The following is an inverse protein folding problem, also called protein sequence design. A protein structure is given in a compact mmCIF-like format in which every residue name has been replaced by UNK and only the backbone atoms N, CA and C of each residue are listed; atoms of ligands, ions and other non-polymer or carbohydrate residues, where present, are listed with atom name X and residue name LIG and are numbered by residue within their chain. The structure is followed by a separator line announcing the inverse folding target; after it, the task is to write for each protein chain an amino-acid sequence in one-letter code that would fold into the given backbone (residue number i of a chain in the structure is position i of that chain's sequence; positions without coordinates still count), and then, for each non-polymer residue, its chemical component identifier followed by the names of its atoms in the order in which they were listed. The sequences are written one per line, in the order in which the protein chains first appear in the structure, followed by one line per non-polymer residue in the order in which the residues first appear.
data_IF_118955531177
#
_entry.id   IF_118955531177
#
_cell.length_a   1.000
_cell.length_b   1.000
_cell.length_c   1.000
_cell.angle_alpha   90.00
_cell.angle_beta   90.00
_cell.angle_gamma   90.00
#
_symmetry.space_group_name_H-M   'P 1'
#
loop_
_entity.id
_entity.type
_entity.pdbx_description
1 polymer ?
#
# COMPACT_ATOMS: atom_id res chain seq x y z
N UNK A 1 -54.07 -11.52 -22.59
CA UNK A 1 -53.81 -11.17 -23.44
C UNK A 1 -52.21 -10.75 -23.57
N UNK A 2 -51.67 -12.04 -23.78
CA UNK A 2 -50.48 -11.57 -25.06
C UNK A 2 -49.70 -10.08 -24.81
N UNK A 3 -48.32 -10.96 -24.24
CA UNK A 3 -47.23 -12.13 -24.56
C UNK A 3 -46.08 -11.17 -25.35
N UNK A 4 -45.30 -11.94 -25.26
CA UNK A 4 -43.86 -11.36 -25.57
C UNK A 4 -42.67 -11.39 -24.96
N UNK A 5 -41.93 -12.37 -25.08
CA UNK A 5 -40.69 -12.28 -24.37
C UNK A 5 -39.84 -11.90 -25.37
N UNK A 6 -38.71 -10.90 -25.31
CA UNK A 6 -36.95 -10.79 -25.84
C UNK A 6 -36.47 -11.51 -24.97
N UNK A 7 -35.23 -12.19 -25.44
CA UNK A 7 -34.31 -13.15 -24.99
C UNK A 7 -33.28 -11.93 -25.42
N UNK A 8 -32.45 -11.50 -24.07
CA UNK A 8 -30.99 -10.86 -24.35
C UNK A 8 -30.20 -11.75 -24.40
N UNK A 9 -29.42 -11.23 -25.81
CA UNK A 9 -28.05 -11.88 -25.96
C UNK A 9 -27.15 -11.78 -24.71
N UNK A 10 -26.89 -12.93 -24.21
CA UNK A 10 -25.08 -12.88 -23.40
C UNK A 10 -24.01 -12.42 -24.25
N UNK A 11 -24.00 -11.61 -24.37
CA UNK A 11 -22.21 -10.80 -24.52
C UNK A 11 -21.10 -11.24 -24.17
N UNK A 12 -20.01 -11.69 -24.25
CA UNK A 12 -18.73 -12.09 -23.48
C UNK A 12 -18.55 -10.69 -23.22
N UNK A 13 -19.02 -10.28 -21.79
CA UNK A 13 -18.01 -9.79 -20.91
C UNK A 13 -16.50 -9.65 -20.89
N UNK A 14 -15.87 -8.92 -21.46
CA UNK A 14 -14.70 -8.63 -21.04
C UNK A 14 -14.39 -8.44 -19.75
N UNK A 15 -13.55 -8.99 -18.81
CA UNK A 15 -13.51 -8.90 -17.38
C UNK A 15 -13.25 -7.64 -16.99
N UNK A 16 -14.32 -6.69 -16.92
CA UNK A 16 -14.22 -5.62 -15.79
C UNK A 16 -13.38 -5.91 -14.62
N UNK A 17 -12.04 -5.53 -14.05
CA UNK A 17 -11.91 -5.43 -12.91
C UNK A 17 -13.01 -4.46 -12.37
N UNK A 18 -13.29 -4.73 -10.86
CA UNK A 18 -13.95 -4.38 -10.07
C UNK A 18 -13.74 -2.65 -10.16
N UNK A 19 -14.45 -1.54 -9.99
CA UNK A 19 -14.41 -0.27 -9.74
C UNK A 19 -13.34 0.34 -8.57
N UNK A 20 -11.98 1.34 -9.03
CA UNK A 20 -11.68 1.55 -8.14
C UNK A 20 -12.45 1.40 -6.30
N UNK A 21 -11.50 0.93 -5.57
CA UNK A 21 -11.95 0.74 -4.21
C UNK A 21 -12.60 2.57 -3.55
N UNK A 22 -14.18 2.61 -3.37
CA UNK A 22 -14.33 3.45 -2.55
C UNK A 22 -13.65 3.95 -2.23
N UNK A 23 -13.52 5.31 -2.14
CA UNK A 23 -12.65 6.42 -1.14
C UNK A 23 -12.23 5.92 0.23
N UNK A 24 -11.63 5.40 0.05
CA UNK A 24 -11.70 5.26 1.84
C UNK A 24 -12.11 5.78 2.78
N UNK A 25 -13.27 5.85 3.79
CA UNK A 25 -13.90 6.74 4.27
C UNK A 25 -12.68 7.06 5.56
N UNK A 26 -12.92 8.30 5.70
CA UNK A 26 -11.92 8.90 6.82
C UNK A 26 -13.21 8.24 8.35
N UNK A 27 -12.55 7.60 8.99
CA UNK A 27 -12.71 7.02 9.85
C UNK A 27 -11.55 7.17 10.50
N UNK A 28 -11.51 8.11 11.26
CA UNK A 28 -10.72 7.88 12.62
C UNK A 28 -10.92 6.80 13.53
N UNK A 29 -9.85 5.74 13.76
CA UNK A 29 -9.85 4.95 14.34
C UNK A 29 -8.21 5.77 15.56
N UNK A 30 -8.73 6.92 16.59
CA UNK A 30 -8.00 7.22 17.81
C UNK A 30 -8.11 5.87 18.38
N UNK A 31 -6.95 5.03 18.36
CA UNK A 31 -6.82 4.07 18.79
C UNK A 31 -5.90 4.64 20.31
N UNK A 32 -6.81 4.34 21.32
CA UNK A 32 -6.22 4.45 22.26
C UNK A 32 -4.72 3.66 23.08
N UNK A 33 -3.91 4.79 23.26
CA UNK A 33 -2.25 4.33 23.68
C UNK A 33 -2.56 3.59 24.91
N UNK A 34 -2.14 2.35 24.75
CA UNK A 34 -1.75 1.77 25.98
C UNK A 34 -0.04 1.40 26.36
N UNK A 35 0.05 2.47 27.16
CA UNK A 35 1.71 2.50 27.94
C UNK A 35 1.62 0.91 28.19
N UNK A 36 2.53 0.46 27.79
CA UNK A 36 2.85 -0.59 28.21
C UNK A 36 4.23 -1.12 28.16
N UNK A 37 5.49 -0.51 28.72
CA UNK A 37 6.54 -1.05 28.90
C UNK A 37 7.15 -2.31 29.41
N UNK A 38 8.06 -2.98 28.56
CA UNK A 38 8.58 -4.03 30.01
C UNK A 38 10.17 -4.40 28.78
N UNK A 39 11.23 -4.08 29.66
CA UNK A 39 12.63 -4.34 29.01
C UNK A 39 12.69 -5.77 29.40
N UNK A 40 13.06 -6.76 28.39
CA UNK A 40 14.12 -7.76 28.51
C UNK A 40 15.25 -7.88 27.87
N UNK A 41 16.06 -7.92 28.48
CA UNK A 41 17.87 -8.30 27.73
C UNK A 41 17.73 -9.61 27.56
N UNK A 42 18.56 -10.46 26.62
CA UNK A 42 18.83 -12.03 26.35
C UNK A 42 20.20 -11.73 25.42
N UNK A 43 21.08 -11.77 25.40
CA UNK A 43 22.56 -11.76 24.62
C UNK A 43 22.26 -13.19 23.91
N UNK A 44 23.36 -13.52 23.28
CA UNK A 44 23.55 -15.00 22.25
C UNK A 44 24.54 -15.45 22.87
N UNK A 45 24.18 -17.21 22.13
CA UNK A 45 24.85 -18.27 23.12
C UNK A 45 25.16 -18.72 21.18
N UNK A 46 26.58 -19.06 20.94
CA UNK A 46 27.15 -19.95 20.21
C UNK A 46 26.87 -21.02 19.80
N UNK A 47 26.76 -21.91 19.04
CA UNK A 47 27.65 -22.66 18.26
C UNK A 47 28.46 -22.98 16.69
N UNK A 48 29.31 -23.38 16.65
CA UNK A 48 30.15 -23.72 16.05
C UNK A 48 29.95 -25.39 15.33
N UNK A 49 30.56 -25.61 14.55
CA UNK A 49 31.18 -27.10 13.43
C UNK A 49 29.43 -27.92 13.74
N UNK A 50 29.48 -28.30 12.57
CA UNK A 50 29.98 -29.44 11.97
C UNK A 50 29.92 -29.55 10.01
N UNK A 51 30.96 -29.57 9.54
CA UNK A 51 31.65 -29.33 8.19
C UNK A 51 31.55 -31.23 8.25
N UNK A 52 31.39 -32.05 7.28
CA UNK A 52 31.85 -33.65 6.38
C UNK A 52 31.31 -34.65 6.09
N UNK A 53 31.50 -34.98 5.02
CA UNK A 53 31.46 -36.43 4.21
C UNK A 53 30.01 -36.98 3.65
N UNK A 54 29.90 -36.63 2.65
CA UNK A 54 30.38 -37.66 1.76
C UNK A 54 29.89 -37.77 0.74
N UNK A 55 30.85 -37.69 -0.44
CA UNK A 55 31.04 -37.89 -2.24
C UNK A 55 30.91 -39.23 -2.20
N UNK A 56 30.40 -39.71 -3.63
CA UNK A 56 30.87 -41.30 -3.96
C UNK A 56 29.13 -42.18 -4.28
N UNK A 57 28.74 -41.98 -5.64
CA UNK A 57 28.58 -43.37 -6.15
C UNK A 57 28.45 -42.93 -7.88
N UNK A 58 29.03 -42.97 -8.36
CA UNK A 58 28.56 -43.15 -9.91
C UNK A 58 28.46 -44.93 -10.30
N UNK A 59 27.23 -45.22 -10.60
CA UNK A 59 27.43 -46.40 -11.44
C UNK A 59 26.71 -46.14 -13.07
N UNK A 60 27.71 -46.31 -13.86
CA UNK A 60 27.18 -46.62 -15.05
C UNK A 60 25.99 -47.94 -15.48
N UNK A 61 25.24 -47.93 -15.90
CA UNK A 61 24.54 -48.64 -16.86
C UNK A 61 23.53 -48.40 -18.30
N UNK A 62 24.07 -48.86 -19.52
CA UNK A 62 23.32 -49.39 -20.31
C UNK A 62 22.44 -48.72 -21.39
N UNK A 63 23.01 -47.96 -22.75
CA UNK A 63 22.70 -47.84 -23.93
C UNK A 63 21.58 -48.83 -24.15
N UNK A 64 20.15 -48.81 -24.37
CA UNK A 64 19.07 -49.47 -25.15
C UNK A 64 18.90 -48.34 -26.12
N UNK A 65 18.96 -48.57 -27.66
CA UNK A 65 18.42 -47.95 -29.02
C UNK A 65 16.67 -48.06 -28.57
N UNK A 66 15.69 -47.19 -28.32
CA UNK A 66 14.27 -47.48 -28.14
C UNK A 66 14.16 -46.64 -29.62
N UNK A 67 13.55 -47.21 -30.68
CA UNK A 67 13.05 -46.56 -31.98
C UNK A 67 12.12 -45.63 -31.61
N UNK A 68 12.06 -44.31 -32.19
CA UNK A 68 10.85 -43.15 -31.95
C UNK A 68 10.40 -43.49 -33.49
N UNK A 69 8.74 -43.57 -32.95
CA UNK A 69 7.89 -43.50 -33.20
C UNK A 69 7.33 -42.26 -33.02
N UNK A 70 7.04 -41.39 -34.33
CA UNK A 70 6.41 -40.61 -34.61
C UNK A 70 5.14 -40.22 -34.28
N UNK A 71 5.01 -40.22 -33.18
CA UNK A 71 3.44 -39.66 -32.78
C UNK A 71 3.30 -38.24 -32.80
N UNK A 72 2.60 -37.70 -33.34
CA UNK A 72 2.35 -36.22 -33.65
C UNK A 72 1.80 -35.96 -31.98
N UNK A 73 2.78 -35.14 -31.38
CA UNK A 73 2.44 -34.26 -30.47
C UNK A 73 1.65 -33.08 -30.48
N UNK A 74 0.25 -33.77 -30.50
CA UNK A 74 -0.54 -32.70 -29.45
C UNK A 74 -0.15 -32.15 -28.27
N UNK A 75 0.57 -30.80 -28.82
CA UNK A 75 0.64 -30.10 -26.78
C UNK A 75 -0.34 -29.77 -26.26
N UNK A 76 -0.35 -31.11 -25.28
CA UNK A 76 -1.21 -30.83 -24.38
C UNK A 76 -0.60 -29.39 -23.76
N UNK A 77 -1.51 -28.39 -23.55
CA UNK A 77 -1.21 -27.33 -22.61
C UNK A 77 -0.83 -27.87 -21.45
N UNK A 78 -0.18 -27.68 -20.71
CA UNK A 78 -0.09 -28.59 -19.93
C UNK A 78 -0.78 -27.82 -18.16
N UNK A 79 -1.60 -28.08 -17.39
CA UNK A 79 -2.30 -27.27 -16.72
C UNK A 79 -1.78 -27.98 -15.48
N UNK A 80 -0.53 -29.08 -16.01
CA UNK A 80 0.17 -29.54 -14.80
C UNK A 80 1.05 -28.82 -14.06
N UNK A 81 1.63 -27.73 -14.46
CA UNK A 81 2.67 -26.92 -14.12
C UNK A 81 1.80 -25.98 -12.88
N UNK A 82 0.96 -25.78 -13.16
CA UNK A 82 -0.23 -25.16 -12.40
C UNK A 82 -0.64 -25.74 -11.29
N UNK A 83 -1.08 -26.72 -11.79
CA UNK A 83 -1.82 -27.49 -10.48
C UNK A 83 -0.57 -28.21 -9.21
N UNK A 84 0.41 -28.32 -10.03
CA UNK A 84 1.75 -28.66 -9.12
C UNK A 84 2.43 -27.27 -8.28
N UNK A 85 2.18 -26.59 -8.69
CA UNK A 85 2.58 -25.57 -8.67
C UNK A 85 1.52 -25.11 -7.16
N UNK A 86 0.63 -25.47 -7.48
CA UNK A 86 -0.68 -24.75 -6.34
C UNK A 86 -0.73 -25.98 -5.18
N UNK A 87 -0.39 -27.33 -5.16
CA UNK A 87 0.18 -28.35 -4.66
C UNK A 87 0.96 -28.09 -3.74
N UNK A 88 1.92 -27.67 -4.36
CA UNK A 88 3.57 -27.10 -4.05
C UNK A 88 3.03 -26.28 -2.73
N UNK A 89 2.53 -25.26 -2.65
CA UNK A 89 1.76 -23.93 -2.22
C UNK A 89 0.80 -24.27 -0.83
N UNK A 90 -0.12 -25.53 -0.90
CA UNK A 90 -0.57 -26.14 -0.51
C UNK A 90 -0.18 -27.10 0.93
N UNK A 91 1.34 -27.41 0.32
CA UNK A 91 2.25 -28.32 1.12
C UNK A 91 3.28 -27.07 2.01
N UNK A 92 3.02 -25.61 1.85
CA UNK A 92 3.77 -24.98 2.93
C UNK A 92 2.63 -24.51 3.34
N UNK A 93 1.51 -24.95 3.62
CA UNK A 93 0.12 -23.88 4.18
C UNK A 93 0.46 -25.03 5.87
N UNK A 94 0.70 -24.47 7.14
CA UNK A 94 0.56 -25.20 8.34
C UNK A 94 -0.96 -25.30 8.93
N UNK A 95 -1.82 -24.32 8.66
CA UNK A 95 -2.65 -24.13 9.22
C UNK A 95 -3.68 -24.06 8.44
N UNK A 96 -4.77 -25.10 8.14
CA UNK A 96 -5.99 -24.55 7.25
C UNK A 96 -7.54 -25.01 8.16
N UNK A 97 -7.33 -23.96 9.29
CA UNK A 97 -9.06 -24.76 10.25
C UNK A 97 -9.88 -24.93 9.68
N UNK A 98 -9.93 -23.85 8.70
CA UNK A 98 -11.26 -23.64 8.51
C UNK A 98 -11.33 -25.06 6.70
N UNK A 99 -10.61 -25.35 6.52
CA UNK A 99 -10.65 -26.44 5.11
C UNK A 99 -10.49 -25.37 4.25
N UNK A 100 -9.95 -24.63 3.77
CA UNK A 100 -10.68 -24.14 2.75
C UNK A 100 -9.76 -24.27 1.46
N UNK A 101 -9.04 -25.23 1.76
CA UNK A 101 -8.33 -25.89 0.66
C UNK A 101 -8.30 -27.49 0.37
N UNK A 102 -10.04 -27.62 1.00
CA UNK A 102 -10.27 -29.04 0.88
C UNK A 102 -10.19 -29.61 -0.46
N UNK A 103 -10.95 -28.81 -1.12
CA UNK A 103 -11.04 -28.94 -2.79
C UNK A 103 -9.86 -28.90 -3.87
N UNK A 104 -8.55 -28.79 -3.08
CA UNK A 104 -7.51 -28.91 -4.05
C UNK A 104 -7.04 -29.99 -3.52
N UNK A 105 -7.32 -31.37 -4.37
CA UNK A 105 -6.49 -32.47 -5.00
C UNK A 105 -6.43 -32.82 -6.53
N UNK A 106 -5.84 -33.64 -6.70
CA UNK A 106 -5.22 -34.27 -7.99
C UNK A 106 -6.64 -34.99 -8.90
N UNK A 107 -7.57 -35.35 -7.81
CA UNK A 107 -8.83 -35.88 -8.50
C UNK A 107 -10.19 -34.59 -8.85
N UNK A 108 -9.83 -33.41 -8.43
CA UNK A 108 -10.70 -32.38 -8.92
C UNK A 108 -10.47 -31.23 -9.45
N UNK A 109 -11.06 -30.92 -10.89
CA UNK A 109 -10.50 -30.28 -12.20
C UNK A 109 -9.82 -28.61 -11.19
N UNK A 110 -9.07 -28.35 -11.85
CA UNK A 110 -8.10 -27.15 -11.26
C UNK A 110 -9.01 -26.29 -11.11
N UNK A 111 -9.59 -25.64 -12.12
CA UNK A 111 -10.90 -24.60 -12.13
C UNK A 111 -11.88 -24.73 -11.32
N UNK A 112 -11.58 -25.54 -10.53
CA UNK A 112 -12.94 -26.01 -9.44
C UNK A 112 -12.41 -25.70 -8.19
N UNK A 113 -11.16 -25.64 -8.01
CA UNK A 113 -10.56 -25.12 -6.18
C UNK A 113 -10.92 -24.07 -6.31
N UNK A 114 -11.15 -23.92 -4.88
CA UNK A 114 -11.47 -22.78 -4.08
C UNK A 114 -10.48 -21.67 -4.43
N UNK A 115 -10.70 -20.83 -4.37
CA UNK A 115 -9.96 -19.42 -4.69
C UNK A 115 -8.89 -18.86 -6.07
N UNK A 116 -9.39 -20.35 -7.26
CA UNK A 116 -8.83 -20.29 -8.66
C UNK A 116 -9.95 -20.09 -9.41
N UNK A 117 -9.03 -19.12 -10.36
CA UNK A 117 -9.52 -18.55 -11.55
C UNK A 117 -8.88 -18.94 -12.97
N UNK A 118 -9.29 -19.98 -13.67
CA UNK A 118 -8.59 -20.01 -15.12
C UNK A 118 -9.24 -19.05 -15.95
N UNK A 119 -7.98 -19.01 -16.82
CA UNK A 119 -8.21 -18.09 -18.79
C UNK A 119 -9.71 -18.90 -19.59
N UNK A 120 -10.03 -18.27 -19.76
CA UNK A 120 -11.01 -18.61 -21.27
C UNK A 120 -10.90 -19.44 -22.66
N UNK A 121 -11.38 -19.74 -23.40
CA UNK A 121 -10.96 -20.68 -24.27
C UNK A 121 -9.50 -20.99 -25.37
N UNK A 122 -8.77 -19.81 -25.34
CA UNK A 122 -7.24 -19.66 -25.70
C UNK A 122 -6.58 -19.79 -25.32
N UNK A 123 -6.55 -20.29 -23.80
CA UNK A 123 -5.50 -21.16 -23.14
C UNK A 123 -6.04 -21.37 -21.79
N UNK A 124 -7.01 -22.64 -22.14
CA UNK A 124 -8.00 -23.53 -21.29
C UNK A 124 -6.73 -23.36 -19.76
N UNK A 125 -7.66 -23.71 -18.73
CA UNK A 125 -7.03 -24.08 -17.59
C UNK A 125 -5.66 -23.42 -17.33
N UNK A 126 -5.42 -22.70 -17.76
CA UNK A 126 -4.37 -22.09 -16.80
C UNK A 126 -4.64 -20.90 -15.64
N UNK A 127 -4.43 -21.34 -14.70
CA UNK A 127 -4.46 -19.72 -13.57
C UNK A 127 -4.45 -18.68 -14.00
N UNK A 128 -5.39 -17.53 -13.58
CA UNK A 128 -5.13 -16.38 -14.13
C UNK A 128 -5.37 -15.46 -13.13
N UNK A 129 -5.98 -16.27 -11.93
CA UNK A 129 -6.14 -15.16 -10.52
C UNK A 129 -6.07 -16.80 -9.31
N UNK A 130 -5.55 -15.88 -8.23
CA UNK A 130 -5.49 -17.02 -6.64
C UNK A 130 -6.15 -16.28 -6.20
N UNK A 131 -7.20 -16.37 -5.21
CA UNK A 131 -7.71 -15.26 -4.15
C UNK A 131 -7.97 -16.01 -2.98
N UNK A 132 -7.46 -15.98 -2.18
CA UNK A 132 -7.53 -16.75 -0.75
C UNK A 132 -7.30 -15.83 0.85
N UNK A 133 -8.26 -14.48 0.25
CA UNK A 133 -8.23 -13.24 1.37
C UNK A 133 -8.70 -14.31 2.49
N UNK A 134 -8.79 -13.44 3.60
CA UNK A 134 -9.57 -13.94 5.25
C UNK A 134 -9.86 -15.54 5.20
N UNK A 135 -9.22 -16.67 4.91
CA UNK A 135 -9.37 -17.86 5.02
C UNK A 135 -8.46 -18.13 6.12
N UNK A 136 -7.87 -17.42 7.27
CA UNK A 136 -7.03 -17.88 8.45
C UNK A 136 -6.41 -19.37 7.99
N UNK A 137 -5.65 -19.24 6.66
CA UNK A 137 -4.61 -19.87 6.09
C UNK A 137 -3.31 -19.61 6.95
N UNK A 138 -2.24 -20.37 7.73
CA UNK A 138 -0.87 -19.68 8.21
C UNK A 138 0.31 -20.90 7.45
N UNK A 139 1.38 -20.54 7.40
CA UNK A 139 2.59 -20.55 6.62
C UNK A 139 3.88 -20.19 5.62
N UNK A 140 3.92 -20.73 4.69
CA UNK A 140 4.83 -19.77 4.08
C UNK A 140 4.08 -19.77 2.77
N UNK A 141 4.48 -18.66 2.15
CA UNK A 141 4.27 -18.39 0.42
C UNK A 141 5.19 -19.12 -0.19
N UNK A 142 4.64 -20.67 -1.02
CA UNK A 142 5.65 -21.07 -1.65
C UNK A 142 6.23 -20.27 -2.92
N UNK A 143 7.52 -20.56 -2.95
CA UNK A 143 8.01 -19.97 -4.58
C UNK A 143 7.55 -20.36 -5.54
N UNK A 144 7.09 -21.98 -5.48
CA UNK A 144 6.39 -22.34 -6.76
C UNK A 144 5.34 -21.66 -7.18
N UNK A 145 4.75 -20.50 -6.82
CA UNK A 145 3.67 -19.66 -7.28
C UNK A 145 4.23 -19.04 -8.49
N UNK A 146 5.34 -18.69 -8.54
CA UNK A 146 6.29 -18.41 -9.36
C UNK A 146 6.04 -18.64 -10.82
N UNK A 147 5.45 -19.77 -11.04
CA UNK A 147 5.27 -20.91 -11.97
C UNK A 147 3.90 -20.60 -12.83
N UNK A 148 3.43 -19.91 -12.28
CA UNK A 148 2.03 -19.55 -12.43
C UNK A 148 1.57 -18.43 -13.54
N UNK A 149 2.73 -18.31 -14.39
CA UNK A 149 3.07 -17.08 -15.76
C UNK A 149 1.87 -16.64 -15.87
N UNK A 150 1.07 -17.03 -16.06
CA UNK A 150 -0.56 -16.58 -16.43
C UNK A 150 -1.38 -15.55 -15.65
N UNK A 151 -0.62 -15.69 -14.35
CA UNK A 151 -1.74 -15.26 -13.26
C UNK A 151 -1.29 -13.37 -13.35
N UNK A 152 -2.16 -13.11 -12.83
CA UNK A 152 -2.67 -11.90 -13.18
C UNK A 152 -2.90 -11.23 -11.64
N UNK A 153 -4.13 -11.52 -10.54
CA UNK A 153 -4.61 -11.07 -9.48
C UNK A 153 -3.98 -12.64 -8.47
N UNK A 154 -2.87 -12.22 -7.40
CA UNK A 154 -2.74 -13.20 -6.10
C UNK A 154 -3.16 -12.15 -5.22
N UNK A 155 -4.15 -12.70 -4.43
CA UNK A 155 -4.74 -11.76 -3.07
C UNK A 155 -5.06 -13.23 -2.06
N UNK A 156 -4.15 -12.55 -1.12
CA UNK A 156 -3.67 -13.53 -0.33
C UNK A 156 -3.85 -12.89 1.34
N UNK A 157 -4.53 -11.75 1.22
CA UNK A 157 -4.59 -10.74 2.56
C UNK A 157 -5.46 -10.93 3.49
N UNK A 158 -5.07 -10.52 4.55
CA UNK A 158 -6.17 -11.33 6.03
C UNK A 158 -5.98 -12.01 6.50
N UNK A 159 -4.77 -12.85 6.43
CA UNK A 159 -3.64 -14.55 6.86
C UNK A 159 -3.23 -14.42 7.84
N UNK A 160 -2.06 -15.09 7.88
CA UNK A 160 -1.29 -15.56 8.62
C UNK A 160 -0.35 -16.42 8.11
N UNK A 161 0.59 -15.95 7.04
CA UNK A 161 1.29 -15.89 6.01
C UNK A 161 2.82 -15.51 7.05
N UNK A 162 3.55 -16.21 7.05
CA UNK A 162 5.16 -15.93 7.72
C UNK A 162 6.05 -16.04 6.79
N UNK A 163 7.45 -15.96 7.08
CA UNK A 163 8.72 -15.85 6.26
C UNK A 163 8.91 -15.05 5.06
N UNK A 164 9.09 -15.04 4.04
CA UNK A 164 9.69 -13.96 3.05
C UNK A 164 9.22 -14.00 2.14
N UNK A 165 9.11 -12.80 1.43
CA UNK A 165 7.86 -12.82 0.05
C UNK A 165 8.85 -13.23 -1.17
N UNK A 166 8.18 -14.47 -1.60
CA UNK A 166 9.22 -15.15 -2.81
C UNK A 166 9.33 -14.20 -4.00
N UNK A 167 10.24 -14.83 -4.44
CA UNK A 167 10.97 -13.84 -5.98
C UNK A 167 9.54 -13.99 -7.02
N UNK A 168 8.90 -12.87 -7.65
CA UNK A 168 8.05 -13.28 -8.60
C UNK A 168 8.34 -12.98 -9.85
N UNK A 169 9.54 -12.74 -10.31
CA UNK A 169 9.90 -12.58 -11.66
C UNK A 169 9.70 -13.24 -13.16
N UNK A 170 8.67 -13.86 -12.87
CA UNK A 170 8.12 -15.11 -14.03
C UNK A 170 6.75 -13.97 -14.34
N UNK A 171 6.28 -13.62 -13.23
CA UNK A 171 4.85 -13.32 -13.28
C UNK A 171 4.48 -12.08 -13.79
N UNK A 172 5.21 -11.89 -14.97
CA UNK A 172 5.32 -10.64 -15.75
C UNK A 172 3.84 -10.15 -15.94
N UNK A 173 2.84 -10.93 -16.05
CA UNK A 173 1.20 -10.71 -16.43
C UNK A 173 0.34 -10.03 -15.23
N UNK A 174 1.68 -9.79 -13.66
CA UNK A 174 0.72 -10.17 -12.70
C UNK A 174 -0.02 -8.27 -12.71
N UNK A 175 -1.01 -8.12 -11.98
CA UNK A 175 -1.90 -6.78 -11.96
C UNK A 175 -2.04 -6.30 -11.08
N UNK A 176 -2.11 -7.52 -10.15
CA UNK A 176 -2.86 -6.44 -9.17
C UNK A 176 -2.13 -8.07 -7.54
N UNK A 177 -1.61 -7.76 -6.97
CA UNK A 177 -0.85 -8.05 -5.54
C UNK A 177 -0.93 -7.57 -3.96
N UNK A 178 -2.19 -8.47 -3.63
CA UNK A 178 -2.16 -7.91 -2.06
C UNK A 178 -1.89 -8.74 -1.29
N UNK A 179 -0.91 -8.97 -0.29
CA UNK A 179 -0.47 -9.70 1.10
C UNK A 179 -0.45 -9.05 2.14
N UNK A 180 -1.50 -8.32 2.31
CA UNK A 180 -1.47 -7.09 3.38
C UNK A 180 -2.39 -7.85 4.39
N UNK A 181 -2.13 -7.40 5.72
CA UNK A 181 -2.62 -7.91 7.17
C UNK A 181 -2.15 -9.30 7.08
N UNK A 182 -0.94 -9.98 7.02
CA UNK A 182 0.20 -11.29 7.62
C UNK A 182 1.11 -11.13 8.27
N UNK A 183 2.05 -11.78 8.61
CA UNK A 183 3.13 -11.83 9.09
C UNK A 183 4.39 -12.19 8.59
N UNK A 184 4.52 -11.47 7.25
CA UNK A 184 5.89 -11.43 6.27
C UNK A 184 6.59 -10.37 6.99
N UNK A 185 7.64 -11.05 6.30
CA UNK A 185 9.40 -10.24 6.88
C UNK A 185 10.33 -10.57 6.18
N UNK A 186 11.10 -9.69 6.24
CA UNK A 186 12.43 -10.16 5.21
C UNK A 186 11.94 -8.91 4.48
N UNK A 187 12.96 -8.55 3.38
CA UNK A 187 13.36 -7.47 2.59
C UNK A 187 11.65 -7.33 1.66
N UNK A 188 11.44 -6.31 0.84
CA UNK A 188 10.33 -6.59 -0.59
C UNK A 188 11.68 -7.07 -1.32
N UNK A 189 11.38 -7.42 -2.06
CA UNK A 189 12.36 -8.40 -3.19
C UNK A 189 12.69 -7.23 -4.56
N UNK A 190 14.00 -7.26 -5.03
CA UNK A 190 13.97 -6.57 -6.11
C UNK A 190 13.38 -7.10 -7.20
N UNK A 191 13.15 -8.47 -7.85
CA UNK A 191 12.39 -8.91 -8.46
C UNK A 191 11.11 -8.81 -8.88
N UNK A 192 10.18 -8.23 -7.49
CA UNK A 192 8.94 -7.61 -7.59
C UNK A 192 8.93 -6.50 -8.79
N UNK A 193 9.95 -5.49 -8.87
CA UNK A 193 9.91 -4.54 -9.90
C UNK A 193 9.76 -5.09 -11.55
N UNK A 194 9.95 -6.13 -11.47
CA UNK A 194 9.81 -7.07 -13.04
C UNK A 194 8.26 -7.57 -13.34
N UNK A 195 7.61 -7.23 -12.41
CA UNK A 195 6.24 -7.22 -12.75
C UNK A 195 5.37 -5.93 -13.31
N UNK A 196 5.78 -5.62 -14.44
CA UNK A 196 5.81 -4.42 -14.93
C UNK A 196 4.45 -4.08 -15.08
N UNK A 197 3.48 -5.20 -15.50
CA UNK A 197 1.93 -4.91 -15.59
C UNK A 197 1.22 -4.44 -13.96
N UNK A 198 2.05 -4.80 -13.13
CA UNK A 198 1.16 -4.40 -11.51
C UNK A 198 0.65 -3.15 -11.92
N UNK A 199 -0.80 -2.99 -11.42
CA UNK A 199 -1.45 -1.46 -10.94
C UNK A 199 -1.71 -1.68 -9.88
N UNK A 200 -1.79 -2.70 -8.66
CA UNK A 200 -1.92 -2.40 -7.33
C UNK A 200 -0.78 -3.18 -6.65
N UNK A 201 0.11 -2.91 -5.66
CA UNK A 201 0.71 -3.77 -4.82
C UNK A 201 0.70 -3.11 -3.27
N UNK A 202 0.04 -3.98 -2.50
CA UNK A 202 -0.47 -3.99 -1.38
C UNK A 202 0.39 -4.58 -0.13
N UNK A 203 0.98 -4.11 0.42
CA UNK A 203 2.06 -5.03 1.23
C UNK A 203 1.90 -4.92 2.62
N UNK A 204 0.86 -3.91 2.89
CA UNK A 204 0.59 -2.64 4.25
C UNK A 204 0.75 -4.30 5.36
N UNK A 205 0.45 -3.54 6.57
CA UNK A 205 0.91 -4.96 7.80
C UNK A 205 1.31 -5.88 7.63
N UNK A 206 2.61 -5.92 7.42
CA UNK A 206 3.43 -7.00 7.82
C UNK A 206 4.78 -6.53 8.68
N UNK A 207 5.81 -7.45 8.85
CA UNK A 207 7.17 -7.10 9.33
C UNK A 207 7.75 -7.06 8.22
N UNK A 208 8.17 -6.67 7.52
CA UNK A 208 8.95 -6.22 6.11
C UNK A 208 10.21 -4.98 6.79
N UNK A 209 11.49 -5.30 5.90
CA UNK A 209 11.96 -4.38 6.96
C UNK A 209 12.89 -4.10 5.52
N UNK A 210 14.11 -3.25 6.17
CA UNK A 210 14.73 -2.65 4.47
C UNK A 210 14.24 -1.67 3.69
N UNK A 211 14.47 -1.52 2.60
CA UNK A 211 14.72 -0.21 1.75
C UNK A 211 13.47 -0.51 1.12
N UNK A 212 12.57 0.67 0.46
CA UNK A 212 11.80 0.31 -0.88
C UNK A 212 12.53 0.05 -1.87
N UNK A 213 12.10 -0.89 -2.63
CA UNK A 213 13.39 -1.03 -3.83
C UNK A 213 13.63 -0.15 -4.46
N UNK A 214 14.95 1.20 -5.07
CA UNK A 214 14.76 1.83 -5.91
C UNK A 214 14.46 1.23 -7.62
N UNK A 215 14.17 0.08 -7.74
CA UNK A 215 13.89 -0.33 -9.12
C UNK A 215 12.39 -0.12 -9.25
N UNK A 216 11.46 0.35 -7.88
CA UNK A 216 10.12 1.13 -8.32
C UNK A 216 9.36 1.62 -9.67
N UNK A 217 10.00 2.21 -9.69
CA UNK A 217 10.17 3.45 -11.36
C UNK A 217 9.86 2.92 -12.19
N UNK A 218 10.39 1.26 -12.44
CA UNK A 218 10.14 0.32 -13.35
C UNK A 218 8.70 -0.01 -13.27
N UNK A 219 7.65 -0.31 -12.38
CA UNK A 219 6.38 -0.63 -12.54
C UNK A 219 5.38 0.90 -12.89
N UNK A 220 5.84 1.02 -14.12
CA UNK A 220 4.92 2.00 -14.80
C UNK A 220 3.52 2.20 -14.83
N UNK A 221 3.12 1.38 -14.52
CA UNK A 221 1.42 1.20 -14.58
C UNK A 221 0.85 0.99 -12.60
N UNK A 222 1.84 1.12 -12.40
CA UNK A 222 1.45 0.96 -10.85
C UNK A 222 0.62 2.28 -10.50
N UNK A 223 -0.71 2.11 -9.98
CA UNK A 223 -1.70 3.40 -9.27
C UNK A 223 -1.64 3.16 -7.99
N UNK A 224 -1.58 2.43 -7.15
CA UNK A 224 -1.70 1.86 -5.70
C UNK A 224 -0.55 1.39 -5.44
N UNK A 225 0.21 2.39 -4.32
CA UNK A 225 1.01 1.54 -3.04
C UNK A 225 1.54 1.99 -2.50
N UNK A 226 0.96 0.21 -1.43
CA UNK A 226 0.46 0.73 -0.13
C UNK A 226 1.44 0.14 0.74
N UNK A 227 1.99 0.60 1.51
CA UNK A 227 3.54 -0.39 2.44
C UNK A 227 3.34 0.19 3.57
N UNK A 228 2.11 0.87 4.20
CA UNK A 228 1.99 0.83 5.51
C UNK A 228 2.06 -0.01 6.66
N UNK A 229 2.30 0.67 7.54
CA UNK A 229 2.76 -0.70 8.89
C UNK A 229 3.28 -1.45 8.61
N UNK A 230 4.72 -0.95 8.57
CA UNK A 230 5.85 -2.19 8.18
C UNK A 230 6.84 -1.62 9.14
N UNK A 231 8.18 -2.03 8.94
CA UNK A 231 9.68 -1.67 9.13
C UNK A 231 10.55 -0.90 8.33
N UNK A 232 10.16 -0.49 7.46
CA UNK A 232 10.83 0.07 6.52
C UNK A 232 11.57 0.82 6.67
N UNK A 233 13.21 0.87 5.87
CA UNK A 233 13.63 1.86 6.56
C UNK A 233 14.52 2.46 4.89
N UNK A 234 15.41 3.52 5.23
CA UNK A 234 15.96 4.30 3.92
C UNK A 234 15.13 5.68 3.70
N UNK A 235 15.41 5.81 2.45
CA UNK A 235 15.09 7.26 2.11
C UNK A 235 13.86 6.62 1.58
N UNK A 236 12.54 7.78 0.49
CA UNK A 236 11.63 7.24 -0.60
C UNK A 236 12.26 7.44 -1.50
N UNK A 237 11.77 6.58 -2.40
CA UNK A 237 12.75 6.71 -3.67
C UNK A 237 12.13 7.47 -4.63
N UNK A 238 12.88 8.67 -5.24
CA UNK A 238 13.22 9.25 -6.13
C UNK A 238 12.43 8.65 -7.15
N UNK A 239 12.53 7.54 -8.11
CA UNK A 239 12.45 6.96 -9.05
C UNK A 239 10.93 6.51 -8.99
N UNK A 240 10.33 7.03 -7.85
CA UNK A 240 8.77 7.18 -7.97
C UNK A 240 8.15 8.04 -9.26
N UNK A 241 8.93 8.95 -9.29
CA UNK A 241 8.72 9.73 -10.85
C UNK A 241 8.18 9.57 -12.17
N UNK A 242 9.01 8.08 -12.18
CA UNK A 242 8.60 7.29 -13.28
C UNK A 242 7.75 6.70 -13.47
N UNK A 243 6.51 7.05 -12.81
CA UNK A 243 5.09 5.75 -12.22
C UNK A 243 4.07 7.33 -12.54
N UNK A 244 4.38 7.43 -13.90
CA UNK A 244 3.26 8.61 -14.06
C UNK A 244 1.84 8.24 -13.82
N UNK A 245 0.88 7.18 -13.36
CA UNK A 245 -0.33 6.30 -13.30
C UNK A 245 -0.51 6.36 -11.50
N UNK A 246 0.90 6.90 -11.00
CA UNK A 246 0.57 6.67 -9.52
C UNK A 246 -0.71 7.88 -8.73
N UNK A 247 -1.54 7.30 -8.40
CA UNK A 247 -2.83 7.84 -7.65
C UNK A 247 -2.69 7.80 -6.33
N UNK A 248 -2.41 6.88 -5.69
CA UNK A 248 -2.19 6.59 -4.05
C UNK A 248 -0.80 6.43 -3.36
N UNK A 249 -0.03 6.68 -2.48
CA UNK A 249 1.08 6.54 -2.38
C UNK A 249 0.68 6.62 -0.49
N UNK A 250 1.01 5.29 0.24
CA UNK A 250 0.71 4.98 1.79
C UNK A 250 2.06 4.29 2.54
N UNK A 251 2.77 4.78 2.97
CA UNK A 251 4.38 4.87 3.52
C UNK A 251 3.67 5.06 5.20
N UNK A 252 2.80 5.13 5.54
CA UNK A 252 2.69 5.51 7.06
C UNK A 252 2.93 4.36 7.94
N UNK A 253 3.80 4.94 9.26
CA UNK A 253 3.80 4.15 10.24
C UNK A 253 4.96 2.96 9.87
N UNK A 254 6.08 3.56 9.09
CA UNK A 254 7.51 2.94 8.99
C UNK A 254 8.57 3.52 9.61
N UNK A 255 9.84 3.39 9.42
CA UNK A 255 11.25 4.09 9.76
C UNK A 255 11.71 4.69 8.81
N UNK A 256 10.98 5.24 7.69
CA UNK A 256 11.59 5.98 6.37
C UNK A 256 12.43 7.30 6.96
N UNK A 257 13.24 7.40 6.23
CA UNK A 257 14.09 8.59 6.97
C UNK A 257 14.51 9.55 5.39
N UNK A 258 15.46 10.70 5.70
CA UNK A 258 15.60 11.62 4.52
C UNK A 258 14.48 12.68 4.17
N UNK A 259 14.72 13.09 3.27
CA UNK A 259 13.83 14.26 2.97
C UNK A 259 12.13 13.35 1.81
N UNK A 260 11.31 14.39 1.78
CA UNK A 260 10.14 13.95 0.79
C UNK A 260 10.75 14.41 -0.74
N UNK A 261 10.81 13.76 -1.51
CA UNK A 261 11.59 13.52 -2.83
C UNK A 261 10.54 15.13 -3.46
N UNK A 262 11.13 16.04 -4.14
CA UNK A 262 10.59 17.14 -4.99
C UNK A 262 9.89 16.65 -6.32
N UNK A 263 10.28 15.46 -6.67
CA UNK A 263 10.35 14.52 -7.64
C UNK A 263 8.34 14.00 -7.36
N UNK A 264 7.64 13.56 -6.02
CA UNK A 264 6.04 13.42 -6.07
C UNK A 264 5.53 14.34 -6.24
N UNK A 265 5.49 15.77 -5.73
CA UNK A 265 4.55 16.70 -6.45
C UNK A 265 4.63 17.19 -8.16
N UNK A 266 5.58 16.23 -8.90
CA UNK A 266 5.13 15.99 -10.22
C UNK A 266 4.50 15.49 -11.42
N UNK A 267 4.40 14.54 -9.83
CA UNK A 267 2.95 13.38 -10.46
C UNK A 267 1.67 13.60 -10.40
N UNK A 268 1.16 13.26 -11.65
CA UNK A 268 0.03 14.33 -11.98
C UNK A 268 -1.57 14.14 -12.12
N UNK A 269 -1.45 12.37 -11.44
CA UNK A 269 -2.27 11.86 -11.00
C UNK A 269 -2.62 11.53 -9.49
N UNK A 270 -1.69 11.61 -9.07
CA UNK A 270 -1.30 11.51 -7.15
C UNK A 270 -2.76 12.53 -6.35
N UNK A 271 -3.21 11.43 -6.25
CA UNK A 271 -4.43 12.73 -5.24
C UNK A 271 -4.45 12.23 -3.55
N UNK A 272 -3.96 11.15 -3.19
CA UNK A 272 -3.65 11.03 -1.86
C UNK A 272 -2.08 10.29 -1.51
N UNK A 273 -1.71 11.31 -0.84
CA UNK A 273 -0.35 10.94 0.01
C UNK A 273 0.15 11.19 1.50
N UNK A 274 -0.24 9.69 2.13
CA UNK A 274 0.18 9.62 3.11
C UNK A 274 1.82 9.16 3.37
N UNK A 275 2.44 9.53 4.06
CA UNK A 275 3.60 9.66 4.87
C UNK A 275 3.73 9.65 6.02
N UNK A 276 2.91 9.56 6.88
CA UNK A 276 2.56 10.22 8.29
C UNK A 276 3.68 9.05 9.24
N UNK A 277 3.61 8.95 10.58
CA UNK A 277 4.41 7.94 11.55
C UNK A 277 5.72 7.21 10.26
N UNK A 278 6.74 8.35 10.47
CA UNK A 278 8.27 8.31 10.08
C UNK A 278 9.03 8.65 10.09
N UNK A 279 10.26 9.18 10.20
CA UNK A 279 11.89 9.58 10.84
C UNK A 279 11.80 10.44 9.76
N UNK A 280 10.98 10.92 8.92
CA UNK A 280 11.38 12.31 7.48
C UNK A 280 11.52 13.74 8.14
N UNK A 281 12.49 14.01 7.33
CA UNK A 281 13.27 15.38 7.93
C UNK A 281 13.07 16.37 6.76
N UNK A 282 13.58 17.82 7.23
CA UNK A 282 13.35 19.04 5.62
C UNK A 282 12.09 19.84 6.01
N UNK A 283 12.10 19.88 4.69
CA UNK A 283 10.40 20.61 4.43
C UNK A 283 9.44 20.09 3.58
N UNK A 284 8.72 20.66 2.86
CA UNK A 284 7.37 20.23 2.40
C UNK A 284 7.99 20.56 0.88
N UNK A 285 8.00 19.50 -0.21
CA UNK A 285 8.44 20.22 -1.46
C UNK A 285 7.69 20.75 -2.23
N UNK A 286 9.03 21.93 -2.28
CA UNK A 286 7.93 23.53 -3.26
C UNK A 286 6.75 22.50 -4.56
N UNK A 287 7.80 21.76 -4.93
CA UNK A 287 6.62 20.99 -6.26
C UNK A 287 5.45 19.98 -5.95
N UNK A 288 5.22 20.18 -4.31
CA UNK A 288 3.80 19.72 -4.04
C UNK A 288 2.97 20.94 -3.95
N UNK A 289 3.53 21.98 -4.16
CA UNK A 289 2.33 23.10 -3.86
C UNK A 289 2.79 24.36 -4.67
N UNK A 290 3.01 24.29 -5.93
CA UNK A 290 3.86 25.28 -6.97
C UNK A 290 3.07 25.05 -7.88
N UNK A 291 2.75 24.28 -8.41
CA UNK A 291 2.00 23.86 -9.99
C UNK A 291 0.59 24.12 -9.44
N UNK A 292 -0.38 24.63 -10.15
CA UNK A 292 -1.84 24.60 -10.13
C UNK A 292 -2.73 23.36 -10.85
N UNK A 293 -1.58 22.47 -10.95
CA UNK A 293 -2.34 21.35 -11.32
C UNK A 293 -2.23 20.11 -10.39
N UNK A 294 -1.87 20.38 -9.08
CA UNK A 294 -2.18 19.46 -7.80
C UNK A 294 -3.35 18.32 -7.89
N UNK A 295 -3.73 17.12 -8.42
CA UNK A 295 -5.01 16.38 -7.85
C UNK A 295 -5.10 16.16 -6.49
N UNK A 296 -3.89 16.85 -5.52
CA UNK A 296 -3.73 16.58 -4.29
C UNK A 296 -4.92 16.82 -3.54
N UNK A 297 -5.28 15.75 -2.53
CA UNK A 297 -7.03 15.56 -1.85
C UNK A 297 -6.31 15.36 -0.53
N UNK A 298 -5.27 14.78 -0.17
CA UNK A 298 -5.49 13.88 1.10
C UNK A 298 -4.06 14.31 0.98
N UNK A 299 -3.17 14.88 2.07
CA UNK A 299 -1.64 15.55 2.48
C UNK A 299 -1.49 14.94 3.89
N UNK A 300 -0.99 13.54 4.40
CA UNK A 300 -0.70 13.64 5.72
C UNK A 300 0.74 13.05 5.73
N UNK A 301 1.62 13.91 6.42
CA UNK A 301 3.05 14.07 7.19
C UNK A 301 3.23 14.32 8.45
N UNK A 302 2.08 13.67 9.16
CA UNK A 302 1.62 13.75 10.32
C UNK A 302 3.10 13.12 11.48
N UNK A 303 3.41 13.29 12.66
CA UNK A 303 4.51 11.95 13.32
C UNK A 303 5.74 11.93 12.60
N UNK A 304 6.70 13.16 12.48
CA UNK A 304 8.01 13.28 11.71
C UNK A 304 8.68 14.04 11.94
N UNK A 305 10.07 14.35 11.20
CA UNK A 305 10.59 15.58 11.84
C UNK A 305 10.97 16.27 10.92
N UNK A 306 9.63 17.08 10.62
CA UNK A 306 9.57 18.07 9.33
C UNK A 306 9.49 19.26 9.67
N UNK A 307 10.43 20.23 9.21
CA UNK A 307 10.14 21.50 9.90
C UNK A 307 10.03 22.74 8.66
N UNK A 308 10.54 23.73 9.07
CA UNK A 308 10.92 24.87 8.50
C UNK A 308 9.39 25.49 7.90
N UNK A 309 9.47 27.16 7.78
CA UNK A 309 8.24 27.57 7.60
C UNK A 309 7.97 27.24 6.21
N UNK A 310 6.48 27.42 6.30
CA UNK A 310 5.11 27.09 5.83
C UNK A 310 5.10 28.45 4.81
N UNK A 311 5.65 28.07 3.19
CA UNK A 311 5.32 29.36 2.34
C UNK A 311 3.67 30.64 2.52
N UNK A 312 4.13 31.77 2.37
CA UNK A 312 2.65 32.71 2.70
C UNK A 312 1.66 32.28 1.61
N UNK A 313 2.06 31.70 0.22
CA UNK A 313 1.26 31.19 -0.52
C UNK A 313 0.97 29.35 -1.08
N UNK A 314 1.21 28.81 0.47
CA UNK A 314 1.33 27.07 0.68
C UNK A 314 -0.58 26.76 -0.14
N UNK A 315 -1.15 27.33 0.39
CA UNK A 315 -3.02 27.14 0.44
C UNK A 315 -3.32 27.56 -1.34
N UNK A 316 -2.81 28.33 -1.78
CA UNK A 316 -2.93 29.17 -3.27
C UNK A 316 -3.17 27.96 -4.28
N UNK A 317 -2.53 26.88 -4.19
CA UNK A 317 -2.20 26.02 -5.06
C UNK A 317 -3.14 24.33 -4.57
N UNK A 318 -3.41 24.36 -3.46
CA UNK A 318 -3.58 23.23 -3.27
C UNK A 318 -5.46 23.23 -2.94
N UNK A 319 -6.50 23.88 -3.30
CA UNK A 319 -7.00 23.96 -3.69
C UNK A 319 -8.46 22.93 -3.81
N UNK A 320 -7.76 21.89 -4.01
CA UNK A 320 -8.48 20.24 -4.04
C UNK A 320 -8.29 19.90 -3.31
N UNK A 321 -7.89 20.04 -1.72
CA UNK A 321 -7.47 19.44 -0.72
C UNK A 321 -8.49 19.44 0.25
N UNK A 322 -8.82 17.90 0.56
CA UNK A 322 -9.71 17.53 1.29
C UNK A 322 -9.47 17.99 3.13
N UNK A 323 -7.83 17.08 3.51
CA UNK A 323 -7.38 16.50 4.36
C UNK A 323 -5.58 17.15 4.15
N UNK A 324 -5.57 17.72 5.92
CA UNK A 324 -4.09 18.71 5.70
C UNK A 324 -3.74 17.61 7.34
N UNK A 325 -2.67 17.30 7.11
CA UNK A 325 -2.32 16.50 8.69
C UNK A 325 -0.72 17.03 8.65
N UNK A 326 -0.30 17.98 9.72
CA UNK A 326 0.96 18.53 9.68
C UNK A 326 1.44 18.11 11.32
N UNK A 327 0.51 17.57 11.34
CA UNK A 327 0.59 17.38 13.32
C UNK A 327 2.02 16.75 13.71
N UNK A 328 2.19 16.79 14.83
CA UNK A 328 3.70 16.01 15.81
C UNK A 328 5.11 16.46 14.67
N UNK A 329 5.11 17.67 14.45
CA UNK A 329 6.43 17.58 13.53
C UNK A 329 7.04 18.95 14.14
N UNK A 330 7.99 19.42 13.49
CA UNK A 330 9.21 20.71 13.61
C UNK A 330 8.97 22.36 12.99
N UNK A 331 7.09 22.06 12.71
CA UNK A 331 7.26 23.21 11.83
C UNK A 331 7.25 24.70 12.33
N UNK A 332 7.75 25.62 11.60
CA UNK A 332 7.85 27.01 12.17
C UNK A 332 7.34 28.62 11.74
N UNK A 333 7.24 29.48 12.81
CA UNK A 333 6.61 30.83 11.58
C UNK A 333 5.57 30.58 11.41
N UNK A 334 4.80 31.67 10.89
CA UNK A 334 3.50 32.01 10.80
C UNK A 334 2.42 31.55 10.21
N UNK A 335 1.31 30.58 10.61
CA UNK A 335 0.28 30.08 9.99
C UNK A 335 -0.36 30.46 8.15
N UNK A 336 0.09 29.71 6.95
CA UNK A 336 -0.54 30.52 6.10
C UNK A 336 -1.58 31.15 6.06
N UNK A 337 -2.03 32.91 5.89
CA UNK A 337 -3.64 32.87 5.55
C UNK A 337 -4.34 32.26 4.42
N UNK A 338 -3.24 32.04 3.31
CA UNK A 338 -3.64 30.92 1.75
C UNK A 338 -4.39 29.90 2.24
N UNK A 339 -3.93 29.25 3.62
CA UNK A 339 -5.08 28.10 3.88
C UNK A 339 -6.18 28.50 3.92
N UNK A 340 -7.07 29.92 4.24
CA UNK A 340 -8.29 30.18 3.69
C UNK A 340 -8.79 30.07 2.77
N UNK A 341 -7.80 29.86 1.65
CA UNK A 341 -8.46 29.46 -0.08
C UNK A 341 -8.51 28.47 -0.17
N UNK A 342 -8.36 27.19 0.83
CA UNK A 342 -8.87 25.58 0.41
C UNK A 342 -10.04 25.64 0.73
N UNK A 343 -11.57 25.70 -0.04
CA UNK A 343 -12.70 26.45 0.44
C UNK A 343 -12.72 24.62 0.74
N UNK A 344 -12.45 23.79 -0.36
CA UNK A 344 -12.89 21.99 0.11
C UNK A 344 -12.54 21.70 1.30
N UNK A 345 -11.31 22.39 1.86
CA UNK A 345 -10.79 21.75 3.12
C UNK A 345 -11.69 21.68 4.30
N UNK A 346 -11.75 19.94 4.70
CA UNK A 346 -12.82 19.25 5.31
C UNK A 346 -12.10 18.48 6.84
N UNK A 347 -10.44 18.72 6.82
CA UNK A 347 -9.51 18.08 8.05
C UNK A 347 -8.33 18.94 8.06
N UNK A 348 -8.03 20.06 9.21
CA UNK A 348 -7.12 20.46 9.39
C UNK A 348 -6.06 20.13 10.63
N UNK A 349 -5.50 19.59 10.20
CA UNK A 349 -4.43 19.33 11.88
C UNK A 349 -2.85 20.02 12.08
N UNK A 350 -2.58 20.72 12.57
CA UNK A 350 -1.22 21.87 12.67
C UNK A 350 -0.60 21.04 14.08
N UNK A 351 -1.45 21.05 14.95
CA UNK A 351 -0.92 20.77 16.35
C UNK A 351 -0.02 19.78 16.68
N UNK A 352 1.05 20.14 17.32
CA UNK A 352 2.08 19.80 17.87
C UNK A 352 3.27 19.81 17.15
N UNK A 353 3.20 21.40 17.02
CA UNK A 353 4.45 22.21 16.03
C UNK A 353 4.91 23.50 16.96
N UNK A 354 5.69 24.26 16.08
CA UNK A 354 5.97 25.39 16.58
C UNK A 354 5.75 26.34 16.10
N UNK A 355 4.32 26.32 15.18
CA UNK A 355 4.05 27.50 14.82
C UNK A 355 3.56 28.73 15.65
N UNK A 356 4.27 30.11 15.50
CA UNK A 356 3.98 31.50 16.37
C UNK A 356 2.88 32.29 15.63
N UNK A 357 2.76 33.83 15.80
CA UNK A 357 1.87 34.57 15.97
C UNK A 357 -0.13 34.26 15.91
N UNK A 358 -0.70 35.05 14.82
CA UNK A 358 -1.72 35.31 15.22
C UNK A 358 -3.15 33.83 13.88
N UNK A 359 -3.68 33.37 14.23
CA UNK A 359 -4.47 32.44 13.84
C UNK A 359 -5.48 33.59 12.56
N UNK A 360 -4.99 33.04 11.62
CA UNK A 360 -5.59 33.57 10.39
C UNK A 360 -7.20 33.54 10.39
N UNK A 361 -7.04 35.12 10.41
CA UNK A 361 -9.26 35.47 9.90
C UNK A 361 -9.60 34.75 8.70
N UNK A 362 -8.74 34.68 7.85
CA UNK A 362 -9.47 33.85 6.18
C UNK A 362 -9.69 32.42 6.55
N UNK A 363 -9.58 31.91 8.09
CA UNK A 363 -9.64 29.93 8.28
C UNK A 363 -11.34 30.24 8.26
N UNK A 364 -12.05 31.58 8.52
CA UNK A 364 -13.49 31.42 8.81
C UNK A 364 -13.71 31.34 6.91
N UNK A 365 -13.16 31.62 6.10
CA UNK A 365 -13.59 31.14 4.70
C UNK A 365 -13.83 29.39 4.75
N UNK A 366 -13.23 28.60 5.25
CA UNK A 366 -13.19 27.14 5.31
C UNK A 366 -14.47 26.73 5.25
N UNK A 367 -15.65 26.64 4.71
CA UNK A 367 -17.06 26.45 5.15
C UNK A 367 -17.16 24.94 5.20
N UNK A 368 -16.43 24.72 4.41
CA UNK A 368 -16.64 22.50 4.84
C UNK A 368 -15.91 22.29 5.88
N UNK A 369 -15.08 23.05 6.80
CA UNK A 369 -14.44 22.50 8.35
C UNK A 369 -15.04 21.83 8.72
N UNK A 370 -14.55 20.50 9.05
CA UNK A 370 -15.50 19.76 9.98
C UNK A 370 -14.66 19.53 11.24
N UNK A 371 -12.88 19.37 11.08
CA UNK A 371 -12.12 19.05 12.01
C UNK A 371 -11.10 20.51 11.93
N UNK A 372 -10.59 21.06 13.17
CA UNK A 372 -9.77 22.29 12.84
C UNK A 372 -8.99 21.94 14.35
N UNK A 373 -7.84 21.58 14.37
CA UNK A 373 -6.71 21.17 15.44
C UNK A 373 -5.33 21.87 15.57
N UNK A 374 -4.96 23.27 16.50
CA UNK A 374 -3.82 23.76 16.10
C UNK A 374 -3.37 23.68 17.92
N UNK A 375 -3.75 22.40 18.55
CA UNK A 375 -3.44 22.33 19.93
C UNK A 375 -1.61 22.51 20.14
N UNK A 376 -1.28 22.69 21.32
CA UNK A 376 0.16 22.73 21.68
C UNK A 376 1.05 23.40 20.32
N UNK A 377 0.77 24.67 20.20
CA UNK A 377 1.58 25.60 19.25
C UNK A 377 2.15 26.65 20.43
N UNK A 378 2.69 27.83 19.53
CA UNK A 378 3.06 28.85 20.02
C UNK A 378 2.68 30.44 19.84
N UNK A 379 1.01 29.87 19.03
CA UNK A 379 0.07 30.80 19.02
C UNK A 379 -0.48 31.95 19.83
N UNK A 380 -0.72 33.23 19.95
CA UNK A 380 -0.62 34.25 20.55
C UNK A 380 -1.87 35.24 19.99
N UNK A 381 -2.20 36.10 20.69
CA UNK A 381 -3.28 36.84 20.07
C UNK A 381 -5.11 36.48 20.35
N UNK A 382 -6.18 37.35 19.86
CA UNK A 382 -7.47 36.44 19.93
C UNK A 382 -7.36 35.23 18.85
N UNK A 383 -8.83 34.81 19.83
CA UNK A 383 -9.26 33.77 18.26
C UNK A 383 -10.24 34.71 17.17
N UNK A 384 -10.16 34.15 15.98
CA UNK A 384 -10.59 35.13 15.15
C UNK A 384 -12.12 35.29 15.15
N UNK A 385 -12.82 36.25 15.31
CA UNK A 385 -14.55 36.18 15.26
C UNK A 385 -14.90 35.14 13.94
N UNK A 386 -14.27 35.81 13.36
CA UNK A 386 -14.39 34.83 11.54
C UNK A 386 -14.72 33.05 11.62
N UNK A 387 -14.26 32.75 12.62
CA UNK A 387 -13.67 30.82 13.14
C UNK A 387 -15.86 30.73 13.28
N UNK A 388 -16.27 31.72 14.33
CA UNK A 388 -17.93 31.75 14.24
C UNK A 388 -18.88 31.64 12.84
N UNK A 389 -18.25 31.44 11.80
CA UNK A 389 -19.12 31.68 10.64
C UNK A 389 -19.08 30.14 10.33
N UNK A 390 -18.20 29.35 10.65
CA UNK A 390 -17.88 27.55 10.51
C UNK A 390 -19.20 26.97 11.34
N UNK A 391 -20.54 26.83 10.36
CA UNK A 391 -21.30 25.96 10.81
C UNK A 391 -20.79 24.25 11.15
N UNK A 392 -19.82 24.08 10.14
CA UNK A 392 -19.79 22.29 9.74
C UNK A 392 -18.91 22.12 10.94
N UNK A 393 -18.37 23.04 11.41
CA UNK A 393 -17.42 23.03 12.32
C UNK A 393 -17.63 21.88 13.72
N UNK A 394 -16.83 20.76 13.93
CA UNK A 394 -17.36 19.85 15.04
C UNK A 394 -16.64 19.66 15.88
N UNK A 395 -14.90 19.78 15.50
CA UNK A 395 -14.00 19.63 16.94
C UNK A 395 -13.12 20.75 16.29
N UNK A 396 -12.83 21.59 17.21
CA UNK A 396 -12.00 23.04 17.59
C UNK A 396 -10.96 21.98 18.91
N UNK A 397 -9.54 22.20 18.53
CA UNK A 397 -8.87 22.09 19.83
C UNK A 397 -7.71 23.26 19.36
N UNK A 398 -7.31 24.00 20.49
CA UNK A 398 -6.27 25.28 20.23
C UNK A 398 -5.91 25.20 21.84
N UNK A 399 -5.95 24.35 22.62
CA UNK A 399 -5.20 24.38 23.56
C UNK A 399 -3.44 24.13 24.11
N UNK A 400 -2.99 24.64 24.79
CA UNK A 400 -1.98 24.86 25.20
C UNK A 400 -0.99 25.48 23.59
N UNK A 401 -2.09 27.02 23.41
CA UNK A 401 -1.20 28.03 23.19
C UNK A 401 -0.83 29.63 23.92
N UNK A 402 -0.67 30.58 23.56
CA UNK A 402 -0.85 31.81 24.21
C UNK A 402 -1.72 32.57 23.67
N UNK A 403 -3.13 32.13 23.59
CA UNK A 403 -3.86 32.57 22.79
C UNK A 403 -4.71 33.73 24.16
N UNK A 404 -5.35 34.91 24.23
CA UNK A 404 -5.66 35.56 24.84
C UNK A 404 -7.48 36.08 24.30
N UNK A 405 -8.08 36.38 25.18
CA UNK A 405 -9.50 37.02 24.92
C UNK A 405 -10.45 35.91 25.05
N UNK A 406 -11.72 36.05 24.88
CA UNK A 406 -12.54 34.79 25.09
C UNK A 406 -12.89 34.26 23.39
N UNK A 407 -13.92 33.38 23.89
CA UNK A 407 -14.18 32.39 22.44
C UNK A 407 -15.30 33.18 21.91
N UNK A 408 -15.02 33.31 20.47
CA UNK A 408 -16.36 34.16 19.56
C UNK A 408 -17.91 33.37 19.77
#
# INVERSE_FOLDING_TARGET
MEGVGAAAGVTSGEGRWPPEPERLPARAQSGERRKGGLTSIIQPARLTTILRLLSFMLVSCGVSSVRCSSSTTTTVHDNSTDMISLLDFKRAITNDSRQALRSWHVGAPLCKWKGVVCSGPKHPDRVIELNLMNLSLSGTISPSLRNLTFLRRLELSHNGFIGEIPPFSRLQRLEYLDLSDNSLRGIIPDTLTNCSNLWYLFLSRNLLIGEVPSGIGRLSNLAWLHLAFNNLTGEIPPSLKNISQLKTISLVSNKLTGTIPDELGKLPNLYYLDLAENMLSGGIPEALYKYNQSSLQILRLGSNMLGKTLPSNFGDTLLNLDELYLDENNFEGHLPASLGNISGLFELDMSFNNFVGQVPSSFGNLGTLYYLNLQQNNLLGCIPIELGSLKQLNHLDMSDNSLQGGVP
#
